data_IF_271579814615
#
_entry.id   IF_271579814615
#
_cell.length_a   1.000
_cell.length_b   1.000
_cell.length_c   1.000
_cell.angle_alpha   90.00
_cell.angle_beta   90.00
_cell.angle_gamma   90.00
#
_symmetry.space_group_name_H-M   'P 1'
#
loop_
_entity.id
_entity.type
_entity.pdbx_description
1 polymer ?
#
# COMPACT_ATOMS: atom_id res chain seq x y z
N UNK A 1 -5.45 13.89 9.59
CA UNK A 1 -3.91 13.51 10.10
C UNK A 1 -3.70 13.41 11.45
N UNK A 2 -4.06 14.54 12.05
CA UNK A 2 -3.95 14.36 13.91
C UNK A 2 -4.62 13.12 14.54
N UNK A 3 -5.82 13.18 13.87
CA UNK A 3 -6.36 11.96 14.23
C UNK A 3 -5.30 10.53 14.37
N UNK A 4 -4.60 10.47 12.71
CA UNK A 4 -4.41 9.05 12.58
C UNK A 4 -2.51 9.31 13.46
N UNK A 5 -1.92 10.21 13.75
CA UNK A 5 -0.05 10.37 14.48
C UNK A 5 -0.97 10.36 15.87
N UNK A 6 -2.06 10.23 16.09
CA UNK A 6 -2.22 10.27 17.12
C UNK A 6 -1.94 8.68 17.58
N UNK A 7 -3.22 8.38 16.58
CA UNK A 7 -3.71 6.87 16.64
C UNK A 7 -2.43 5.65 16.62
N UNK A 8 -1.39 6.29 15.54
CA UNK A 8 0.37 5.54 15.33
C UNK A 8 1.09 6.00 16.41
N UNK A 9 0.92 7.04 17.42
CA UNK A 9 1.77 7.21 18.58
C UNK A 9 1.10 6.46 19.40
N UNK A 10 -0.01 6.38 20.23
CA UNK A 10 -0.38 5.74 20.80
C UNK A 10 -0.31 3.71 21.31
N UNK A 11 -0.30 3.62 19.85
CA UNK A 11 0.48 1.79 19.15
C UNK A 11 1.21 1.85 19.06
N UNK A 12 2.08 2.17 18.44
CA UNK A 12 3.43 2.03 17.79
C UNK A 12 4.61 2.04 18.78
N UNK A 13 4.24 3.48 19.64
CA UNK A 13 5.15 3.35 20.47
C UNK A 13 4.73 2.62 21.91
N UNK A 14 3.87 1.91 22.14
CA UNK A 14 3.57 1.17 23.37
C UNK A 14 4.14 -0.47 23.23
N UNK A 15 4.56 -0.56 24.65
CA UNK A 15 5.44 -1.75 24.51
C UNK A 15 4.35 -2.90 24.07
N UNK A 16 3.54 -2.99 24.65
CA UNK A 16 2.29 -4.19 24.49
C UNK A 16 1.22 -4.35 23.61
N UNK A 17 1.58 -3.00 22.69
CA UNK A 17 0.84 -2.62 21.21
C UNK A 17 1.41 -3.01 20.04
N UNK A 18 2.72 -1.98 20.37
CA UNK A 18 3.37 -2.06 18.90
C UNK A 18 3.58 -2.94 17.55
N UNK A 19 3.06 -2.56 16.40
CA UNK A 19 2.77 -3.33 15.74
C UNK A 19 4.12 -4.13 14.35
N UNK A 20 4.49 -2.58 14.61
CA UNK A 20 5.96 -2.28 13.72
C UNK A 20 5.82 -2.39 12.28
N UNK A 21 4.51 -2.07 11.99
CA UNK A 21 4.07 -1.48 10.94
C UNK A 21 4.61 -0.20 10.14
N UNK A 22 5.21 0.95 10.88
CA UNK A 22 5.61 2.31 10.11
C UNK A 22 7.52 2.39 10.76
N UNK A 23 8.01 2.48 9.82
CA UNK A 23 9.07 2.73 9.42
C UNK A 23 9.70 4.03 9.97
N UNK A 24 9.23 5.13 9.01
CA UNK A 24 9.66 6.56 8.96
C UNK A 24 8.35 7.64 8.85
N UNK A 25 8.07 8.35 9.90
CA UNK A 25 7.02 9.39 9.56
C UNK A 25 7.12 10.75 8.81
N UNK A 26 6.72 11.24 7.99
CA UNK A 26 6.61 12.07 7.49
C UNK A 26 6.70 13.52 8.26
N UNK A 27 7.61 14.23 9.14
CA UNK A 27 7.80 15.66 9.75
C UNK A 27 6.80 16.49 9.57
N UNK A 28 7.12 16.73 8.11
CA UNK A 28 5.96 17.86 7.20
C UNK A 28 4.38 17.54 7.08
N UNK A 29 4.13 16.53 7.62
CA UNK A 29 2.87 16.41 6.93
C UNK A 29 1.34 17.42 8.07
N UNK A 30 2.32 17.85 8.86
CA UNK A 30 0.85 18.88 9.40
C UNK A 30 0.81 19.89 9.03
N UNK A 31 2.11 20.95 8.16
CA UNK A 31 2.31 22.03 7.48
C UNK A 31 1.28 21.54 6.27
N UNK A 32 2.09 20.67 5.77
CA UNK A 32 1.26 20.49 4.55
C UNK A 32 -0.44 19.99 4.38
N UNK A 33 -0.42 19.46 5.80
CA UNK A 33 -1.92 19.46 5.69
C UNK A 33 -2.52 20.35 5.93
N UNK A 34 -2.16 21.78 6.98
CA UNK A 34 -2.78 23.04 6.57
C UNK A 34 -2.89 23.62 5.44
N UNK A 35 -1.63 23.42 4.84
CA UNK A 35 -1.87 23.83 3.31
C UNK A 35 -3.25 23.83 2.60
N UNK A 36 -3.36 22.26 2.50
CA UNK A 36 -4.41 21.63 2.07
C UNK A 36 -5.47 22.46 2.66
N UNK A 37 -5.81 22.31 4.11
CA UNK A 37 -7.21 23.36 4.34
C UNK A 37 -7.37 24.01 4.13
N UNK A 38 -6.28 24.86 3.16
CA UNK A 38 -6.56 26.57 2.92
C UNK A 38 -7.50 26.44 1.62
N UNK A 39 -7.72 25.21 1.00
CA UNK A 39 -7.77 25.27 -0.84
C UNK A 39 -9.09 23.78 -1.15
N UNK A 40 -10.58 23.99 -1.42
CA UNK A 40 -11.43 23.10 -1.76
C UNK A 40 -10.80 22.24 -2.70
N UNK A 41 -11.47 20.94 -2.35
CA UNK A 41 -11.44 20.04 -3.23
C UNK A 41 -11.77 20.40 -4.44
N UNK A 42 -11.79 19.99 -5.69
CA UNK A 42 -12.29 19.81 -6.92
C UNK A 42 -13.48 18.64 -7.06
N UNK A 43 -13.19 17.89 -6.57
CA UNK A 43 -13.80 16.10 -6.71
C UNK A 43 -14.42 15.65 -5.30
N UNK A 44 -15.15 15.52 -5.09
CA UNK A 44 -15.11 14.23 -4.11
C UNK A 44 -14.86 12.62 -4.64
N UNK A 45 -14.40 12.70 -5.16
CA UNK A 45 -13.17 11.62 -5.19
C UNK A 45 -11.56 11.92 -5.58
N UNK A 46 -11.58 13.33 -5.18
CA UNK A 46 -10.20 13.89 -5.36
C UNK A 46 -9.74 13.40 -3.69
N UNK A 47 -8.30 12.74 -3.98
CA UNK A 47 -7.51 12.81 -3.01
C UNK A 47 -7.16 14.11 -1.81
N UNK A 48 -7.71 14.89 -2.04
CA UNK A 48 -6.84 16.47 -1.10
C UNK A 48 -7.33 15.95 0.19
N UNK A 49 -5.47 16.44 0.95
CA UNK A 49 -5.71 16.37 2.17
C UNK A 49 -6.07 14.53 2.57
N UNK A 50 -6.20 13.50 2.09
CA UNK A 50 -6.06 11.88 2.14
C UNK A 50 -5.23 11.89 2.71
N UNK A 51 -4.73 11.26 3.68
CA UNK A 51 -3.35 10.66 4.25
C UNK A 51 -3.13 9.19 3.57
N UNK A 52 -1.89 9.17 2.72
CA UNK A 52 -1.38 7.85 2.57
C UNK A 52 -0.28 7.52 2.86
N UNK A 53 0.06 5.76 3.10
CA UNK A 53 1.45 5.52 3.75
C UNK A 53 1.88 4.54 2.17
N UNK A 54 3.24 4.42 2.07
CA UNK A 54 3.70 4.06 1.15
C UNK A 54 4.41 3.13 1.41
N UNK A 55 4.97 1.68 0.83
CA UNK A 55 5.83 0.57 1.15
C UNK A 55 7.17 1.08 0.96
N UNK A 56 7.94 1.16 1.78
CA UNK A 56 9.42 1.60 1.76
C UNK A 56 10.44 1.19 0.65
N UNK A 57 9.44 0.35 -0.20
CA UNK A 57 10.14 0.33 -1.66
C UNK A 57 10.15 1.68 -2.30
N UNK A 58 9.06 2.65 -2.38
CA UNK A 58 8.23 3.55 -2.73
C UNK A 58 9.35 4.66 -2.72
N UNK A 59 10.06 5.55 -3.71
CA UNK A 59 10.62 6.67 -3.40
C UNK A 59 9.86 7.72 -3.04
N UNK A 60 10.00 8.56 -2.26
CA UNK A 60 9.54 9.77 -1.90
C UNK A 60 10.83 10.92 -1.66
N UNK A 61 10.80 12.03 -2.32
CA UNK A 61 12.02 12.77 -1.71
C UNK A 61 12.01 13.44 -0.58
N UNK A 62 11.08 13.31 0.46
CA UNK A 62 11.40 14.02 1.65
C UNK A 62 12.18 13.03 2.68
N UNK A 63 11.89 11.48 2.38
CA UNK A 63 12.17 10.35 3.35
C UNK A 63 12.97 9.06 2.68
N UNK A 64 13.88 8.54 3.45
CA UNK A 64 14.31 7.61 3.40
C UNK A 64 13.79 6.64 2.45
N UNK A 65 14.53 5.42 1.30
CA UNK A 65 13.50 4.30 0.73
C UNK A 65 14.84 3.36 0.86
N UNK A 66 14.41 2.85 1.97
CA UNK A 66 15.43 1.75 2.69
C UNK A 66 15.18 0.08 1.82
N UNK A 67 14.16 -0.06 1.28
CA UNK A 67 13.58 -1.51 1.12
C UNK A 67 13.77 -2.54 2.43
N UNK A 68 13.23 -2.03 3.48
CA UNK A 68 13.73 -2.52 4.60
C UNK A 68 15.17 -2.71 5.10
N UNK A 69 15.89 -2.42 4.57
CA UNK A 69 17.42 -2.94 4.84
C UNK A 69 18.45 -1.55 5.32
N UNK A 70 18.69 -2.01 6.36
CA UNK A 70 19.36 -1.03 7.24
C UNK A 70 20.56 -0.06 6.45
N UNK A 71 21.25 -0.77 5.53
CA UNK A 71 22.47 -0.39 4.51
C UNK A 71 21.97 0.43 3.73
N UNK A 72 20.36 1.12 3.22
CA UNK A 72 19.81 2.04 2.64
C UNK A 72 19.31 3.33 3.85
N UNK A 73 20.04 2.90 5.22
CA UNK A 73 19.11 4.39 5.69
C UNK A 73 18.87 5.65 5.21
N UNK A 74 20.29 6.15 4.47
CA UNK A 74 20.08 7.24 4.13
C UNK A 74 20.11 7.82 2.70
N UNK A 75 19.27 6.24 1.88
CA UNK A 75 19.25 6.54 0.24
C UNK A 75 18.07 7.58 0.02
N UNK A 76 17.95 8.60 0.31
CA UNK A 76 17.05 9.66 -0.64
C UNK A 76 17.25 9.48 -1.92
N UNK A 77 16.12 9.59 -2.64
CA UNK A 77 15.74 9.90 -4.20
C UNK A 77 14.30 10.34 -4.56
N UNK A 78 14.50 11.12 -5.63
CA UNK A 78 13.34 11.93 -5.99
C UNK A 78 11.78 11.00 -5.91
N UNK A 79 10.89 11.35 -6.14
CA UNK A 79 9.59 10.49 -6.11
C UNK A 79 9.32 9.92 -6.64
N UNK A 80 9.01 8.73 -6.67
CA UNK A 80 8.48 7.61 -7.72
C UNK A 80 7.47 8.36 -8.45
N UNK A 81 7.40 7.98 -10.01
CA UNK A 81 6.41 8.43 -10.77
C UNK A 81 4.51 8.17 -9.71
N UNK A 82 4.64 7.48 -9.67
CA UNK A 82 3.14 7.29 -8.63
C UNK A 82 3.01 7.71 -7.52
N UNK A 83 4.15 8.62 -6.85
CA UNK A 83 4.23 9.47 -5.59
C UNK A 83 3.85 10.76 -6.03
N UNK A 84 4.30 11.18 -7.30
CA UNK A 84 3.87 12.69 -7.82
C UNK A 84 2.49 12.52 -8.33
N UNK A 85 2.06 11.56 -8.75
CA UNK A 85 0.31 11.33 -8.86
C UNK A 85 -0.73 11.57 -7.90
N UNK A 86 0.03 10.66 -6.88
CA UNK A 86 -0.99 11.21 -5.76
C UNK A 86 -0.48 12.56 -5.51
N UNK A 87 0.28 13.08 -4.83
CA UNK A 87 0.38 14.34 -5.00
C UNK A 87 0.06 15.74 -5.49
N UNK A 88 0.22 15.68 -6.84
CA UNK A 88 -0.74 15.98 -8.18
C UNK A 88 -2.05 16.01 -7.75
N UNK A 89 -2.89 14.64 -7.13
CA UNK A 89 -4.32 14.96 -6.71
C UNK A 89 -4.43 15.14 -5.44
N UNK A 90 -3.48 15.95 -4.60
CA UNK A 90 -3.79 16.34 -3.66
C UNK A 90 -3.68 15.20 -2.11
N UNK A 91 -2.75 14.12 -2.53
CA UNK A 91 -2.74 13.28 -1.18
C UNK A 91 -1.59 13.71 -0.46
N UNK A 92 -1.73 13.26 0.68
CA UNK A 92 -0.61 13.78 1.93
C UNK A 92 -0.19 12.50 2.06
N UNK A 93 1.41 12.25 1.95
CA UNK A 93 2.32 11.28 2.41
C UNK A 93 2.80 11.22 3.46
N UNK A 94 2.08 10.57 4.54
CA UNK A 94 1.88 10.29 5.88
C UNK A 94 3.08 9.68 6.18
N UNK A 95 3.74 8.89 5.71
CA UNK A 95 5.32 8.18 6.02
C UNK A 95 5.20 6.71 5.34
N UNK A 96 6.50 6.27 5.57
CA UNK A 96 6.88 4.76 4.87
C UNK A 96 6.31 3.55 5.94
N UNK A 97 6.06 3.05 5.14
CA UNK A 97 5.69 1.44 5.96
C UNK A 97 7.07 0.42 6.15
N UNK A 98 6.62 -0.82 6.95
CA UNK A 98 7.68 -1.44 6.98
C UNK A 98 7.08 -3.10 5.89
N UNK A 99 8.06 -4.25 5.37
CA UNK A 99 8.28 -5.07 4.62
C UNK A 99 8.97 -5.59 5.51
N UNK A 100 8.57 -7.09 4.43
CA UNK A 100 9.59 -8.19 4.34
C UNK A 100 10.85 -7.56 3.56
N UNK A 101 12.27 -7.36 4.08
CA UNK A 101 13.71 -6.77 3.45
C UNK A 101 13.58 -7.10 2.12
N UNK A 102 14.03 -6.27 1.06
CA UNK A 102 14.10 -6.60 -0.09
C UNK A 102 13.13 -6.91 -0.99
N UNK A 103 11.77 -6.89 -0.29
CA UNK A 103 10.26 -7.70 -0.98
C UNK A 103 10.59 -9.35 -0.84
N UNK A 104 11.93 -10.01 -0.21
CA UNK A 104 12.34 -11.54 0.02
C UNK A 104 13.25 -11.84 -0.77
N UNK A 105 13.73 -10.60 -2.04
CA UNK A 105 15.06 -11.43 -2.91
C UNK A 105 16.04 -11.83 -2.56
N UNK A 106 16.50 -11.28 -1.21
CA UNK A 106 17.90 -11.53 -0.65
C UNK A 106 17.89 -12.81 0.40
N UNK A 107 16.65 -12.00 1.34
CA UNK A 107 16.54 -13.67 2.43
C UNK A 107 15.23 -14.22 2.70
N UNK A 108 15.42 -15.43 1.76
CA UNK A 108 14.38 -16.49 1.33
C UNK A 108 13.86 -17.16 3.03
N UNK A 109 14.94 -17.29 3.85
CA UNK A 109 14.34 -17.91 5.12
C UNK A 109 14.28 -16.57 6.05
N UNK A 110 14.38 -15.45 5.59
CA UNK A 110 13.86 -14.52 7.02
C UNK A 110 12.34 -14.70 7.07
N UNK A 111 11.63 -14.60 8.42
CA UNK A 111 10.05 -14.38 8.42
C UNK A 111 9.36 -13.23 7.89
N UNK A 112 7.82 -13.60 7.38
CA UNK A 112 7.07 -12.87 6.55
C UNK A 112 7.09 -11.13 7.95
N UNK A 113 7.60 -10.41 6.86
CA UNK A 113 7.30 -9.02 7.70
C UNK A 113 7.96 -8.83 8.39
N UNK A 114 9.35 -9.32 8.51
CA UNK A 114 11.03 -9.00 9.23
C UNK A 114 11.24 -8.22 8.26
N UNK A 115 12.03 -7.06 8.49
CA UNK A 115 13.12 -6.18 8.24
C UNK A 115 13.94 -5.21 9.34
N UNK A 116 15.29 -5.38 9.02
CA UNK A 116 16.41 -4.63 9.94
C UNK A 116 16.36 -3.65 10.32
N UNK A 117 15.19 -2.38 9.46
CA UNK A 117 14.74 -1.21 9.68
C UNK A 117 13.89 -1.21 10.55
N UNK A 118 12.75 -1.93 10.47
CA UNK A 118 11.34 -1.69 10.85
C UNK A 118 11.19 -3.00 11.94
N UNK A 119 11.95 -4.43 12.13
CA UNK A 119 11.67 -5.90 12.78
C UNK A 119 10.12 -6.66 12.09
N UNK A 120 10.04 -7.10 12.98
CA UNK A 120 8.77 -7.81 12.46
C UNK A 120 8.33 -7.33 12.84
N UNK A 121 6.55 -7.27 11.54
CA UNK A 121 5.45 -6.84 11.72
C UNK A 121 4.20 -7.60 11.97
N UNK A 122 3.36 -7.54 12.84
CA UNK A 122 2.42 -8.13 13.89
C UNK A 122 1.19 -7.59 12.90
N UNK A 123 0.49 -8.74 12.81
CA UNK A 123 -1.11 -8.98 12.74
C UNK A 123 -1.71 -8.41 13.82
N UNK A 124 -2.55 -7.28 13.45
CA UNK A 124 -3.21 -6.99 14.37
C UNK A 124 -4.60 -7.44 14.81
N UNK A 125 -4.92 -8.59 14.42
CA UNK A 125 -6.19 -8.83 14.57
C UNK A 125 -5.35 -10.30 15.68
N UNK A 126 -4.04 -10.86 15.52
CA UNK A 126 -3.53 -11.44 16.79
C UNK A 126 -1.77 -11.94 16.65
N UNK A 127 -1.90 -10.65 17.45
CA UNK A 127 0.23 -10.16 17.34
C UNK A 127 0.96 -11.49 17.84
N UNK A 128 1.62 -11.93 16.92
CA UNK A 128 2.49 -13.60 17.21
C UNK A 128 1.67 -14.45 17.10
N UNK A 129 0.54 -14.44 16.54
CA UNK A 129 -0.53 -15.74 16.33
C UNK A 129 -0.46 -15.82 15.17
N UNK A 130 -1.23 -14.34 14.01
CA UNK A 130 -1.63 -14.82 12.57
C UNK A 130 -0.09 -13.79 11.88
N UNK A 131 0.44 -14.22 11.17
CA UNK A 131 1.19 -13.89 9.78
C UNK A 131 0.24 -12.74 9.54
N UNK A 132 1.55 -11.67 9.49
CA UNK A 132 0.75 -10.09 8.63
C UNK A 132 0.64 -9.73 6.94
N UNK A 133 1.12 -11.42 6.72
CA UNK A 133 1.20 -11.32 5.34
C UNK A 133 2.57 -10.21 4.72
N UNK A 134 2.99 -10.36 3.36
CA UNK A 134 4.03 -10.26 3.09
C UNK A 134 4.13 -9.90 1.29
N UNK A 135 5.14 -9.17 0.65
CA UNK A 135 6.05 -8.20 1.30
C UNK A 135 5.70 -7.02 1.87
N UNK A 136 4.68 -6.28 1.10
CA UNK A 136 4.11 -5.13 2.06
C UNK A 136 3.24 -5.13 3.13
N UNK A 137 3.95 -5.52 4.48
CA UNK A 137 3.45 -6.07 5.48
C UNK A 137 2.92 -5.13 6.15
N UNK A 138 3.63 -3.64 6.50
CA UNK A 138 3.35 -3.01 7.02
C UNK A 138 2.59 -2.01 6.22
N UNK A 139 2.42 -2.15 5.13
CA UNK A 139 0.67 -1.61 4.14
C UNK A 139 -0.06 -2.25 4.52
N UNK A 140 -0.06 -3.69 4.92
CA UNK A 140 -1.39 -3.80 4.99
C UNK A 140 -1.74 -3.75 6.13
N UNK A 141 -0.84 -3.93 6.90
CA UNK A 141 -1.42 -4.05 9.16
C UNK A 141 -1.66 -2.80 9.03
N UNK A 142 -0.62 -1.58 8.76
CA UNK A 142 -1.24 0.08 8.93
C UNK A 142 -3.00 -0.11 8.63
N UNK A 143 -3.29 0.00 7.85
CA UNK A 143 -4.55 -0.02 7.22
C UNK A 143 -5.65 -0.54 8.09
N UNK A 144 -5.66 -1.83 8.14
CA UNK A 144 -6.13 -2.36 9.52
C UNK A 144 -5.80 -2.15 10.80
N UNK A 145 -5.02 -1.56 10.76
CA UNK A 145 -4.89 -0.82 12.38
C UNK A 145 -5.37 0.89 12.20
N UNK A 146 -6.26 1.20 10.83
CA UNK A 146 -6.54 2.42 11.05
C UNK A 146 -5.63 3.64 11.14
N UNK A 147 -4.21 3.24 10.81
CA UNK A 147 -3.15 4.54 10.42
C UNK A 147 -3.24 5.79 9.63
N UNK A 148 -3.74 4.86 8.17
CA UNK A 148 -4.33 6.23 7.04
C UNK A 148 -5.27 5.75 6.78
N UNK A 149 -6.26 5.94 5.92
CA UNK A 149 -6.86 5.73 4.69
C UNK A 149 -6.90 4.78 3.95
N UNK A 150 -5.26 5.04 3.37
CA UNK A 150 -4.94 3.95 2.32
C UNK A 150 -3.15 4.33 2.39
N UNK A 151 -3.10 2.67 1.93
CA UNK A 151 -1.53 2.70 1.65
C UNK A 151 -1.11 2.37 -0.24
N UNK A 152 0.13 2.33 -0.33
CA UNK A 152 0.66 1.58 -1.17
C UNK A 152 1.32 0.02 -0.94
N UNK A 153 1.16 -0.67 -1.59
CA UNK A 153 1.93 -1.59 -2.00
C UNK A 153 2.61 -2.12 -3.11
N UNK A 154 3.57 -2.64 -3.21
CA UNK A 154 4.31 -3.36 -4.62
C UNK A 154 4.14 -5.12 -4.51
N UNK A 155 3.75 -5.05 -5.74
CA UNK A 155 3.81 -6.57 -6.01
C UNK A 155 4.73 -7.27 -7.30
N UNK A 156 5.14 -8.47 -7.14
CA UNK A 156 5.80 -9.08 -7.72
C UNK A 156 4.85 -10.57 -8.20
N UNK A 157 5.08 -10.97 -6.73
CA UNK A 157 4.09 -12.37 -6.94
C UNK A 157 3.14 -12.18 -5.42
N UNK A 158 2.36 -12.36 -4.92
CA UNK A 158 1.35 -12.29 -3.89
C UNK A 158 1.85 -10.96 -2.73
N UNK A 159 2.50 -9.71 -3.62
CA UNK A 159 3.06 -8.99 -2.12
C UNK A 159 2.34 -7.67 -1.48
N UNK A 160 1.01 -8.05 -2.49
CA UNK A 160 -0.09 -7.04 -2.34
C UNK A 160 -0.84 -7.94 -1.69
N UNK A 161 -1.55 -8.88 -2.50
CA UNK A 161 -2.51 -9.65 -2.09
C UNK A 161 -2.55 -10.39 -1.00
N UNK A 162 -1.13 -11.10 -0.78
CA UNK A 162 -1.43 -11.83 0.88
C UNK A 162 -1.39 -10.77 2.13
N UNK A 163 -0.43 -9.76 2.27
CA UNK A 163 -1.10 -8.94 3.24
C UNK A 163 -2.54 -8.12 3.04
N UNK A 164 -2.88 -7.89 2.06
CA UNK A 164 -4.54 -7.89 2.45
C UNK A 164 -5.28 -9.09 2.38
N UNK A 165 -5.38 -9.96 1.73
CA UNK A 165 -6.08 -11.14 2.65
C UNK A 165 -5.80 -11.64 4.09
N UNK A 166 -4.49 -11.73 4.79
CA UNK A 166 -3.89 -11.70 5.77
C UNK A 166 -4.59 -10.41 7.09
N UNK A 167 -4.93 -9.83 6.51
CA UNK A 167 -5.44 -8.28 7.46
C UNK A 167 -7.01 -7.65 6.90
N UNK A 168 -7.68 -8.77 6.48
CA UNK A 168 -8.81 -8.53 6.18
C UNK A 168 -9.28 -7.18 5.12
N UNK A 169 -8.34 -6.61 4.39
CA UNK A 169 -8.38 -5.66 3.58
C UNK A 169 -8.69 -6.14 1.93
N UNK A 170 -8.75 -4.86 1.21
CA UNK A 170 -8.92 -5.14 -0.49
C UNK A 170 -7.74 -4.55 -0.85
N UNK A 171 -7.16 -5.48 -1.80
CA UNK A 171 -5.64 -4.84 -2.12
C UNK A 171 -6.00 -5.27 -4.01
N UNK A 172 -5.01 -4.07 -4.39
CA UNK A 172 -5.18 -4.49 -6.14
C UNK A 172 -4.06 -4.94 -6.46
N UNK A 173 -3.46 -5.69 -6.99
CA UNK A 173 -2.57 -6.09 -8.34
C UNK A 173 -2.78 -5.63 -9.70
N UNK A 174 -2.75 -4.50 -10.17
CA UNK A 174 -2.82 -3.87 -11.19
C UNK A 174 -1.98 -5.05 -12.65
N UNK A 175 -3.09 -4.85 -13.52
CA UNK A 175 -2.24 -4.92 -14.76
C UNK A 175 -1.00 -4.11 -15.33
N UNK A 176 0.31 -5.15 -15.41
CA UNK A 176 1.26 -4.52 -15.42
C UNK A 176 1.84 -3.89 -16.73
N UNK A 177 2.12 -2.52 -16.00
CA UNK A 177 2.52 -0.87 -17.01
C UNK A 177 1.45 -0.09 -16.91
N UNK A 178 -0.04 -0.60 -15.91
CA UNK A 178 -0.59 0.61 -15.75
C UNK A 178 -0.57 1.68 -14.65
N UNK A 179 0.25 1.31 -13.69
CA UNK A 179 0.78 2.29 -13.11
C UNK A 179 2.72 1.93 -12.99
N UNK A 180 3.21 3.29 -13.24
CA UNK A 180 4.45 3.52 -13.73
C UNK A 180 5.13 2.66 -12.08
N UNK A 181 6.26 2.02 -12.53
CA UNK A 181 7.34 1.34 -11.62
C UNK A 181 8.39 2.45 -11.35
N UNK A 182 8.39 3.36 -12.08
CA UNK A 182 9.66 4.42 -12.02
C UNK A 182 9.73 4.66 -10.86
N UNK A 183 11.19 4.46 -9.62
CA UNK A 183 11.28 5.01 -8.76
C UNK A 183 10.65 4.10 -7.40
N UNK A 184 10.69 2.72 -7.69
CA UNK A 184 10.10 2.23 -6.52
C UNK A 184 11.32 0.77 -6.94
N UNK A 185 12.11 0.11 -5.78
CA UNK A 185 12.83 -0.72 -5.83
C UNK A 185 12.10 -1.80 -6.88
N UNK A 186 13.27 -2.33 -7.53
CA UNK A 186 12.35 -3.63 -8.33
C UNK A 186 13.25 -5.06 -7.80
N UNK A 187 12.09 -6.02 -8.14
CA UNK A 187 12.79 -7.43 -8.37
C UNK A 187 12.71 -7.83 -9.79
N UNK A 188 11.61 -7.45 -10.46
CA UNK A 188 11.44 -8.22 -11.40
C UNK A 188 10.78 -6.98 -12.39
N UNK A 189 11.48 -6.85 -13.71
CA UNK A 189 11.28 -6.36 -14.86
C UNK A 189 9.32 -6.07 -15.52
N UNK A 190 9.34 -7.32 -15.32
CA UNK A 190 7.85 -8.34 -15.97
C UNK A 190 6.73 -8.38 -15.37
N UNK A 191 7.08 -8.46 -13.98
CA UNK A 191 6.20 -8.88 -12.86
C UNK A 191 5.58 -8.06 -12.07
N UNK A 192 6.63 -6.92 -11.62
CA UNK A 192 6.46 -5.60 -10.62
C UNK A 192 5.43 -4.59 -11.33
N UNK A 193 4.50 -4.39 -9.70
CA UNK A 193 3.73 -3.12 -9.81
C UNK A 193 3.54 -2.56 -8.59
N UNK A 194 3.04 -1.24 -8.30
CA UNK A 194 2.31 -1.12 -7.53
C UNK A 194 1.02 -0.76 -7.45
N UNK A 195 0.32 -0.77 -6.40
CA UNK A 195 -1.05 -1.23 -5.90
C UNK A 195 -1.75 -0.79 -5.22
N UNK A 196 -3.02 -0.29 -4.91
CA UNK A 196 -3.78 0.29 -3.25
C UNK A 196 -4.23 -0.83 -2.40
N UNK A 197 -3.62 -0.63 -1.72
CA UNK A 197 -4.24 -1.47 -0.26
C UNK A 197 -5.32 -0.62 0.63
N UNK A 198 -6.63 -0.85 0.39
CA UNK A 198 -8.11 -0.10 1.15
C UNK A 198 -8.84 -1.19 2.02
N UNK A 199 -9.69 -0.19 2.67
CA UNK A 199 -10.42 -1.27 3.56
C UNK A 199 -11.93 -1.45 2.82
N UNK A 200 -12.14 -1.15 1.42
CA UNK A 200 -13.12 -0.85 0.60
C UNK A 200 -12.96 -0.93 -0.80
N UNK A 201 -13.87 -1.62 -1.55
CA UNK A 201 -13.48 -1.52 -3.31
C UNK A 201 -13.62 -0.28 -4.01
N UNK A 202 -14.63 0.71 -3.12
CA UNK A 202 -14.75 1.92 -3.32
C UNK A 202 -13.68 3.02 -3.53
N UNK A 203 -12.98 2.78 -2.36
CA UNK A 203 -11.80 3.36 -1.86
C UNK A 203 -10.32 3.26 -2.67
N UNK A 204 -10.64 1.86 -2.85
CA UNK A 204 -9.28 1.00 -3.83
C UNK A 204 -9.65 1.73 -5.46
N UNK A 205 -10.65 1.47 -6.02
CA UNK A 205 -10.78 1.84 -7.27
C UNK A 205 -10.09 3.50 -7.23
N UNK A 206 -10.91 4.45 -6.22
CA UNK A 206 -10.72 6.18 -6.36
C UNK A 206 -9.02 5.79 -6.09
N UNK A 207 -8.36 4.79 -5.58
CA UNK A 207 -7.11 5.75 -5.26
C UNK A 207 -6.34 5.11 -6.73
N UNK A 208 -6.61 3.76 -6.91
CA UNK A 208 -6.21 3.18 -7.86
C UNK A 208 -6.37 4.18 -9.33
N UNK A 209 -7.26 4.96 -9.75
CA UNK A 209 -7.68 6.10 -10.71
C UNK A 209 -6.81 7.23 -10.86
N UNK A 210 -6.16 7.61 -9.26
CA UNK A 210 -5.36 8.83 -9.31
C UNK A 210 -3.56 8.39 -9.33
N UNK A 211 -3.59 7.02 -9.39
CA UNK A 211 -2.18 6.20 -9.59
C UNK A 211 -1.82 5.68 -11.19
N UNK A 212 -2.75 6.24 -12.13
CA UNK A 212 -2.48 5.61 -13.61
C UNK A 212 -1.90 6.81 -14.23
N UNK A 213 -0.96 6.39 -15.06
CA UNK A 213 -0.60 7.30 -16.02
C UNK A 213 0.80 6.61 -16.71
N UNK A 214 0.58 7.09 -17.78
CA UNK A 214 2.20 6.93 -19.25
C UNK A 214 3.01 7.55 -18.30
N UNK A 215 4.33 7.04 -18.37
CA UNK A 215 5.30 7.16 -17.95
C UNK A 215 6.65 6.81 -19.13
N UNK A 216 7.19 7.72 -19.70
CA UNK A 216 8.58 7.52 -20.70
C UNK A 216 9.80 6.81 -20.25
N UNK A 217 9.60 6.81 -18.79
CA UNK A 217 10.81 6.12 -18.00
C UNK A 217 10.69 4.86 -17.50
N UNK A 218 9.26 4.52 -18.06
CA UNK A 218 9.15 2.95 -17.70
C UNK A 218 8.60 2.11 -18.57
N UNK A 219 9.47 1.32 -20.00
CA UNK A 219 9.06 0.54 -20.61
C UNK A 219 8.33 -0.32 -21.16
N UNK A 220 7.07 -0.44 -20.13
CA UNK A 220 5.56 -1.32 -19.85
C UNK A 220 4.94 -0.22 -19.60
N UNK A 221 5.04 1.06 -19.30
CA UNK A 221 3.84 1.99 -18.97
C UNK A 221 3.16 2.25 -20.10
N UNK A 222 1.83 1.82 -19.54
CA UNK A 222 0.84 2.98 -20.82
C UNK A 222 -0.54 3.47 -20.38
N UNK A 223 -1.00 4.35 -21.52
CA UNK A 223 -1.78 5.09 -21.15
C UNK A 223 -3.44 3.56 -20.28
N UNK A 224 -3.44 3.78 -19.11
CA UNK A 224 -4.32 2.89 -18.71
C UNK A 224 -5.59 4.23 -18.62
N UNK A 225 -7.16 3.35 -18.83
CA UNK A 225 -8.29 3.71 -18.46
C UNK A 225 -8.59 3.93 -17.14
N UNK A 226 -9.20 4.95 -16.74
CA UNK A 226 -9.64 4.73 -15.32
C UNK A 226 -10.61 3.63 -15.32
N UNK A 227 -11.27 3.38 -13.86
CA UNK A 227 -12.46 2.73 -13.51
C UNK A 227 -13.13 3.77 -13.52
N UNK A 228 -14.93 3.56 -14.01
CA UNK A 228 -15.89 4.24 -14.08
C UNK A 228 -16.25 3.85 -12.90
N UNK A 229 -16.27 4.42 -11.61
CA UNK A 229 -16.92 4.39 -10.46
C UNK A 229 -18.17 3.90 -10.17
N UNK A 230 -19.00 4.76 -11.06
CA UNK A 230 -20.41 5.21 -11.28
C UNK A 230 -21.34 3.92 -11.86
N UNK A 231 -20.87 3.64 -13.11
CA UNK A 231 -21.10 1.76 -13.46
C UNK A 231 -20.58 1.10 -12.94
N UNK A 232 -19.57 0.93 -12.05
CA UNK A 232 -18.86 -0.40 -10.53
C UNK A 232 -19.95 -0.09 -9.10
N UNK A 233 -20.10 0.98 -9.65
CA UNK A 233 -21.57 0.92 -7.68
C UNK A 233 -22.62 0.46 -8.63
N UNK A 234 -23.34 0.68 -9.64
CA UNK A 234 -24.46 0.12 -10.32
C UNK A 234 -24.41 -1.13 -11.07
N UNK A 235 -23.16 -1.63 -10.90
CA UNK A 235 -22.76 -3.08 -11.16
C UNK A 235 -23.78 -4.27 -11.08
N UNK A 236 -24.44 -4.95 -11.53
CA UNK A 236 -25.31 -6.29 -11.02
C UNK A 236 -24.62 -7.44 -11.88
N UNK A 237 -24.47 -8.08 -10.20
CA UNK A 237 -23.56 -9.59 -10.48
C UNK A 237 -24.65 -10.68 -10.74
N UNK A 238 -25.65 -10.67 -10.82
CA UNK A 238 -27.21 -11.61 -10.87
C UNK A 238 -26.90 -12.00 -12.31
N UNK A 239 -26.24 -11.91 -13.57
CA UNK A 239 -26.03 -12.86 -14.67
C UNK A 239 -24.68 -13.06 -14.96
N UNK A 240 -23.49 -12.85 -13.52
CA UNK A 240 -22.66 -13.13 -13.88
C UNK A 240 -22.61 -14.64 -13.85
N UNK A 241 -21.72 -15.26 -14.71
CA UNK A 241 -21.22 -16.78 -14.63
C UNK A 241 -19.86 -17.03 -13.70
N UNK A 242 -19.81 -17.21 -12.61
CA UNK A 242 -18.09 -17.34 -11.83
C UNK A 242 -17.78 -18.85 -12.04
N UNK A 243 -16.29 -19.00 -12.56
CA UNK A 243 -15.99 -20.32 -12.43
C UNK A 243 -15.20 -20.43 -11.32
N UNK A 244 -15.25 -21.82 -10.47
CA UNK A 244 -14.38 -21.75 -9.27
C UNK A 244 -13.60 -22.78 -9.62
N UNK A 245 -12.32 -22.83 -8.96
CA UNK A 245 -11.74 -24.22 -9.24
C UNK A 245 -11.58 -24.57 -8.16
N UNK A 246 -11.84 -26.02 -7.83
CA UNK A 246 -12.09 -26.98 -7.23
C UNK A 246 -10.81 -27.58 -6.20
N UNK A 247 -9.95 -27.46 -6.82
CA UNK A 247 -8.49 -28.14 -6.81
C UNK A 247 -8.04 -27.07 -5.21
N UNK A 248 -8.53 -26.32 -4.97
CA UNK A 248 -7.82 -25.28 -3.98
C UNK A 248 -9.02 -25.09 -2.96
N UNK A 249 -10.26 -25.63 -3.48
CA UNK A 249 -11.20 -25.58 -2.26
C UNK A 249 -11.46 -26.81 -1.41
N UNK A 250 -11.24 -26.53 -0.01
CA UNK A 250 -11.05 -27.30 0.98
C UNK A 250 -12.45 -27.29 1.22
N UNK A 251 -13.19 -28.50 1.71
CA UNK A 251 -14.22 -28.81 2.11
C UNK A 251 -14.82 -27.72 3.48
N UNK A 252 -13.35 -27.48 4.57
CA UNK A 252 -13.91 -26.68 5.15
C UNK A 252 -14.63 -25.26 4.86
N UNK A 253 -13.91 -24.93 3.55
CA UNK A 253 -14.45 -23.76 3.13
C UNK A 253 -15.70 -23.53 2.61
N UNK A 254 -16.35 -24.41 2.03
CA UNK A 254 -17.53 -24.54 1.63
C UNK A 254 -18.21 -24.23 2.69
N UNK A 255 -18.15 -24.69 4.12
CA UNK A 255 -18.92 -24.55 4.92
C UNK A 255 -19.51 -23.15 5.81
N UNK A 256 -18.62 -22.24 5.50
CA UNK A 256 -18.72 -21.44 5.50
C UNK A 256 -19.13 -19.90 4.77
N UNK A 257 -19.92 -20.28 3.56
CA UNK A 257 -20.31 -19.83 2.44
C UNK A 257 -21.44 -20.21 2.10
#
# INVERSE_FOLDING_TARGET
VLFYLYRIKSIEFDKEKYLNSIITINQNVIEQAREKDKIKPESIYSLHGIPVLLKDNINYKNLPTTAGSFALNDNISSNAFVVNKLEENGALILGKTNLSEWAYYFCRPCPVGYSSMGGQTLNPYGRKVFESGGSSSGSGVSIAANFAVASLGSETSGSILSPSSRNSLVGLKPTIGSISRSGIVPISSFFDTSGPMTTNVLDNATLYNQMIGYDEDDGLSYKANPINIDEMQRFDASNLRIGIFNRFIDDSLIKVA
#
